data_IF_389813342676
#
_entry.id   IF_389813342676
#
_cell.length_a   1.000
_cell.length_b   1.000
_cell.length_c   1.000
_cell.angle_alpha   90.00
_cell.angle_beta   90.00
_cell.angle_gamma   90.00
#
_symmetry.space_group_name_H-M   'P 1'
#
loop_
_entity.id
_entity.type
_entity.pdbx_description
1 polymer ?
#
# COMPACT_ATOMS: atom_id res chain seq x y z
N UNK A 1 -15.73 7.34 4.78
CA UNK A 1 -14.71 6.49 3.51
C UNK A 1 -14.81 5.00 3.83
N UNK A 2 -14.82 4.25 2.55
CA UNK A 2 -15.07 2.59 2.72
C UNK A 2 -13.88 2.12 2.48
N UNK A 3 -13.47 0.59 3.05
CA UNK A 3 -12.22 0.22 3.06
C UNK A 3 -11.76 0.09 1.24
N UNK A 4 -12.64 -0.39 1.07
CA UNK A 4 -12.43 -0.43 -0.34
C UNK A 4 -11.89 1.42 -1.24
N UNK A 5 -12.21 1.97 -0.86
CA UNK A 5 -11.99 3.55 -1.76
C UNK A 5 -10.65 3.71 -0.97
N UNK A 6 -10.17 3.18 0.20
CA UNK A 6 -8.93 3.38 0.66
C UNK A 6 -7.89 2.32 0.14
N UNK A 7 -8.42 1.01 -0.36
CA UNK A 7 -7.91 -0.18 -1.18
C UNK A 7 -7.18 0.99 -2.91
N UNK A 8 -8.11 1.24 -3.11
CA UNK A 8 -8.43 2.18 -4.22
C UNK A 8 -7.03 3.61 -4.16
N UNK A 9 -6.82 3.71 -3.03
CA UNK A 9 -6.03 5.26 -2.98
C UNK A 9 -4.61 4.37 -2.88
N UNK A 10 -4.42 3.48 -2.10
CA UNK A 10 -3.04 3.22 -2.03
C UNK A 10 -2.32 2.17 -3.07
N UNK A 11 -3.47 1.74 -4.09
CA UNK A 11 -3.61 1.28 -5.36
C UNK A 11 -3.07 2.30 -6.72
N UNK A 12 -3.76 3.51 -6.53
CA UNK A 12 -3.44 4.61 -7.38
C UNK A 12 -2.31 5.22 -6.94
N UNK A 13 -1.50 5.36 -5.62
CA UNK A 13 -0.39 6.01 -4.86
C UNK A 13 0.89 4.87 -5.56
N UNK A 14 0.47 3.65 -5.31
CA UNK A 14 1.58 2.62 -6.37
C UNK A 14 1.86 2.68 -7.40
N UNK A 15 0.79 3.12 -8.24
CA UNK A 15 1.26 3.84 -9.44
C UNK A 15 1.79 5.03 -9.68
N UNK A 16 1.33 5.79 -8.71
CA UNK A 16 2.16 7.40 -9.17
C UNK A 16 3.62 7.31 -8.26
N UNK A 17 3.96 6.52 -6.98
CA UNK A 17 5.34 5.82 -6.57
C UNK A 17 5.93 5.50 -8.05
N UNK A 18 5.30 4.23 -8.32
CA UNK A 18 6.06 3.28 -9.25
C UNK A 18 6.54 4.33 -10.50
N UNK A 19 5.93 5.43 -11.51
CA UNK A 19 5.97 6.32 -12.03
C UNK A 19 7.21 7.51 -11.72
N UNK A 20 7.24 8.02 -10.51
CA UNK A 20 7.63 8.66 -9.97
C UNK A 20 9.70 8.24 -10.21
N UNK A 21 9.34 6.77 -9.62
CA UNK A 21 10.77 6.17 -9.36
C UNK A 21 11.21 6.18 -10.56
N UNK A 22 10.99 5.95 -11.97
CA UNK A 22 11.61 5.93 -13.02
C UNK A 22 12.47 7.09 -13.77
N UNK A 23 11.91 8.47 -12.83
CA UNK A 23 11.75 10.24 -13.05
C UNK A 23 13.58 10.34 -12.23
N UNK A 24 14.51 10.28 -12.97
CA UNK A 24 15.60 10.71 -12.80
C UNK A 24 15.50 12.15 -12.06
N UNK A 25 15.95 12.43 -10.98
CA UNK A 25 16.35 13.23 -9.38
C UNK A 25 14.85 12.89 -8.91
N UNK A 26 13.88 11.65 -8.87
CA UNK A 26 12.43 11.91 -7.64
C UNK A 26 12.75 10.75 -6.76
N UNK A 27 14.73 10.26 -6.95
CA UNK A 27 14.80 9.23 -6.07
C UNK A 27 15.78 10.04 -4.86
N UNK A 28 15.41 10.06 -3.66
CA UNK A 28 16.29 10.46 -2.60
C UNK A 28 16.01 10.19 -1.18
N UNK A 29 16.71 10.01 -0.58
CA UNK A 29 16.10 9.68 1.06
C UNK A 29 15.23 9.97 1.79
N UNK A 30 15.00 11.47 1.44
CA UNK A 30 13.76 12.47 1.47
C UNK A 30 12.93 12.17 1.13
N UNK A 31 12.66 12.02 -0.22
CA UNK A 31 11.89 11.63 -0.85
C UNK A 31 10.94 10.27 -0.66
N UNK A 32 12.11 9.66 -0.48
CA UNK A 32 12.06 7.33 -0.09
C UNK A 32 10.83 7.86 1.14
N UNK A 33 11.44 8.55 2.24
CA UNK A 33 10.64 8.50 3.49
C UNK A 33 9.26 9.44 3.59
N UNK A 34 9.10 10.31 2.52
CA UNK A 34 7.92 11.20 1.89
C UNK A 34 7.08 9.89 1.39
N UNK A 35 7.17 9.05 0.90
CA UNK A 35 6.70 7.81 -0.05
C UNK A 35 6.12 6.81 1.31
N UNK A 36 7.22 6.64 2.11
CA UNK A 36 6.58 5.23 3.27
C UNK A 36 6.00 6.14 4.21
N UNK A 37 5.94 7.45 4.47
CA UNK A 37 4.77 8.22 5.52
C UNK A 37 3.49 8.40 4.78
N UNK A 38 3.50 8.68 3.48
CA UNK A 38 2.21 8.69 2.46
C UNK A 38 1.79 7.37 2.65
N UNK A 39 2.00 6.34 2.14
CA UNK A 39 1.99 4.91 2.42
C UNK A 39 1.23 4.63 3.65
N UNK A 40 2.22 4.98 4.78
CA UNK A 40 1.76 3.95 6.00
C UNK A 40 0.16 5.32 6.59
N UNK A 41 0.20 6.55 5.89
CA UNK A 41 -0.81 7.29 6.17
C UNK A 41 -2.52 6.66 5.51
N UNK A 42 -1.87 6.25 4.32
CA UNK A 42 -3.25 5.65 3.36
C UNK A 42 -3.59 4.10 4.22
N UNK A 43 -2.56 3.49 4.44
CA UNK A 43 -2.82 1.61 4.93
C UNK A 43 -3.43 2.19 6.60
N UNK A 44 -2.88 3.65 7.46
CA UNK A 44 -3.70 3.34 8.79
C UNK A 44 -5.79 4.35 8.32
N UNK A 45 -5.36 5.05 7.03
CA UNK A 45 -7.02 4.95 6.43
C UNK A 45 -7.66 3.71 6.35
N UNK A 46 -6.88 2.69 5.52
CA UNK A 46 -7.68 1.50 5.20
C UNK A 46 -8.12 0.96 6.54
N UNK A 47 -7.08 1.01 7.82
CA UNK A 47 -7.56 -0.01 8.71
C UNK A 47 -8.67 0.89 9.31
N UNK A 48 -8.57 1.52 9.89
CA UNK A 48 -9.99 2.55 10.52
C UNK A 48 -11.21 2.61 9.76
N UNK A 49 -11.07 2.57 7.95
CA UNK A 49 -11.91 2.29 7.69
C UNK A 49 -12.46 0.66 8.13
N UNK A 50 -11.84 -0.10 7.53
CA UNK A 50 -11.95 -1.46 7.93
C UNK A 50 -12.33 -1.87 9.52
N UNK A 51 -11.71 -1.65 10.20
CA UNK A 51 -11.75 -1.88 11.82
C UNK A 51 -13.48 -0.91 12.39
N UNK A 52 -13.73 0.29 11.77
CA UNK A 52 -15.15 0.35 12.15
C UNK A 52 -16.36 -0.41 11.17
N UNK A 53 -15.92 -0.95 10.43
CA UNK A 53 -17.32 -2.03 9.80
C UNK A 53 -17.15 -2.86 10.51
N UNK A 54 -16.18 -3.34 11.40
CA UNK A 54 -16.17 -4.64 11.87
C UNK A 54 -16.34 -4.43 13.48
N UNK A 55 -16.48 -2.83 13.50
CA UNK A 55 -16.89 -2.68 15.02
C UNK A 55 -15.56 -3.06 15.81
N UNK A 56 -14.91 -3.46 15.68
CA UNK A 56 -12.75 -3.88 15.97
C UNK A 56 -12.03 -2.96 16.60
N UNK A 57 -12.48 -2.69 18.07
CA UNK A 57 -11.71 -1.40 18.70
C UNK A 57 -10.17 -2.09 18.55
N UNK A 58 -8.82 -1.71 17.93
CA UNK A 58 -7.39 -1.86 17.47
C UNK A 58 -6.52 -1.07 19.53
N UNK A 59 -6.05 -1.86 19.63
CA UNK A 59 -5.21 -1.62 20.97
C UNK A 59 -4.25 -0.88 20.37
N UNK A 60 -3.16 0.05 21.29
CA UNK A 60 -2.34 0.96 20.86
C UNK A 60 -1.06 0.21 20.19
N UNK A 61 -1.05 -1.21 20.96
CA UNK A 61 0.28 -1.57 20.66
C UNK A 61 0.31 -2.26 19.29
N UNK A 62 -1.05 -2.77 18.41
CA UNK A 62 -1.00 -3.12 17.10
C UNK A 62 -0.53 -1.66 16.32
N UNK A 63 -0.90 -0.74 16.74
CA UNK A 63 -0.74 0.47 16.05
C UNK A 63 0.57 0.70 16.04
N UNK A 64 1.59 0.52 16.93
CA UNK A 64 3.02 0.65 17.27
C UNK A 64 3.60 -0.19 16.46
N UNK A 65 3.31 -1.79 16.22
CA UNK A 65 3.04 -2.92 15.74
C UNK A 65 3.49 -2.29 14.27
N UNK A 66 2.53 -1.69 13.70
CA UNK A 66 1.90 -1.73 12.37
C UNK A 66 3.16 -0.43 11.75
N UNK A 67 3.29 0.55 12.43
CA UNK A 67 4.34 0.92 12.13
C UNK A 67 5.37 0.86 12.18
N UNK A 68 6.15 -0.14 12.86
CA UNK A 68 7.79 -0.99 12.84
C UNK A 68 7.64 -2.09 12.21
N UNK A 69 6.56 -2.61 11.88
CA UNK A 69 6.21 -4.16 10.76
C UNK A 69 5.41 -4.41 10.54
N UNK A 70 4.45 -3.77 9.55
CA UNK A 70 3.56 -3.61 9.02
C UNK A 70 3.09 -5.31 8.46
N UNK A 71 4.60 -6.00 7.98
CA UNK A 71 4.21 -7.22 7.40
C UNK A 71 3.97 -8.12 8.26
N UNK A 72 4.26 -7.71 9.52
CA UNK A 72 3.92 -9.06 10.56
C UNK A 72 2.27 -8.65 11.03
N UNK A 73 2.47 -7.62 11.81
CA UNK A 73 1.51 -7.01 12.33
C UNK A 73 0.00 -7.05 11.59
N UNK A 74 -0.04 -6.79 10.30
CA UNK A 74 -1.44 -6.58 9.22
C UNK A 74 -1.67 -8.51 8.99
N UNK A 75 -0.87 -9.19 8.67
CA UNK A 75 -1.72 -10.53 9.23
C UNK A 75 -1.53 -11.08 11.47
N UNK A 76 -1.45 -10.50 12.17
CA UNK A 76 -1.96 -10.59 13.07
C UNK A 76 -3.77 -9.51 13.49
N UNK A 77 -3.61 -8.34 13.03
CA UNK A 77 -5.00 -7.45 12.99
C UNK A 77 -5.68 -8.52 12.02
N UNK A 78 -5.75 -9.07 10.64
CA UNK A 78 -6.48 -9.81 10.30
C UNK A 78 -7.20 -11.14 10.84
N UNK A 79 -6.21 -12.12 12.07
CA UNK A 79 -6.32 -13.10 12.54
C UNK A 79 -7.67 -12.33 13.42
N UNK A 80 -6.90 -11.32 14.05
CA UNK A 80 -7.72 -10.84 15.51
C UNK A 80 -8.99 -10.67 14.96
N UNK A 81 -8.88 -10.09 13.89
CA UNK A 81 -10.37 -8.96 13.47
C UNK A 81 -11.68 -9.40 13.06
N UNK A 82 -11.19 -10.77 12.42
CA UNK A 82 -11.74 -12.01 11.74
C UNK A 82 -12.75 -12.87 12.18
N UNK A 83 -13.89 -13.33 12.35
CA UNK A 83 -14.36 -14.34 12.51
C UNK A 83 -13.95 -15.91 11.92
N UNK A 84 -13.84 -16.88 12.91
CA UNK A 84 -13.48 -18.20 12.16
C UNK A 84 -14.07 -18.45 10.98
N UNK A 85 -13.32 -18.90 9.79
CA UNK A 85 -13.99 -19.52 8.60
C UNK A 85 -13.86 -17.60 7.14
N UNK A 86 -13.88 -17.22 8.35
CA UNK A 86 -13.35 -15.57 7.27
C UNK A 86 -11.75 -15.58 6.89
N UNK A 87 -10.76 -15.53 7.90
CA UNK A 87 -9.54 -15.74 7.89
C UNK A 87 -8.38 -15.83 6.53
N UNK A 88 -8.81 -17.00 5.93
CA UNK A 88 -8.27 -17.59 5.07
C UNK A 88 -8.59 -16.53 3.96
N UNK A 89 -9.61 -16.07 3.32
CA UNK A 89 -10.39 -14.83 2.53
C UNK A 89 -9.45 -13.83 2.91
N UNK A 90 -9.42 -13.55 4.03
CA UNK A 90 -8.87 -12.33 4.85
C UNK A 90 -7.65 -12.12 4.31
N UNK A 91 -6.47 -12.93 4.55
CA UNK A 91 -5.27 -13.14 4.09
C UNK A 91 -4.84 -13.18 2.89
N UNK A 92 -5.96 -14.12 2.19
CA UNK A 92 -5.84 -13.96 0.51
C UNK A 92 -5.97 -12.41 -0.18
N UNK A 93 -7.09 -11.91 0.15
CA UNK A 93 -7.53 -10.18 0.02
C UNK A 93 -6.04 -9.51 0.14
N UNK A 94 -5.29 -9.64 1.10
CA UNK A 94 -4.28 -9.14 1.70
C UNK A 94 -2.92 -9.48 0.68
N UNK A 95 -2.77 -10.71 0.80
CA UNK A 95 -1.80 -11.22 -0.36
C UNK A 95 -2.17 -10.60 -1.66
N UNK A 96 -3.43 -10.92 -1.91
CA UNK A 96 -3.69 -10.13 -3.64
C UNK A 96 -3.48 -8.43 -3.77
N UNK A 97 -4.08 -7.92 -2.55
CA UNK A 97 -3.39 -6.76 -2.45
C UNK A 97 -2.11 -5.94 -2.74
N UNK A 98 -1.19 -7.03 -1.71
CA UNK A 98 0.06 -6.67 -1.89
C UNK A 98 0.62 -7.16 -3.35
N UNK A 99 0.45 -7.77 -3.50
CA UNK A 99 0.85 -8.39 -5.02
C UNK A 99 0.09 -7.48 -6.43
N UNK A 100 -1.23 -6.95 -5.92
CA UNK A 100 -1.35 -6.29 -6.82
C UNK A 100 -0.98 -4.46 -6.69
N UNK A 101 -0.57 -4.11 -5.86
CA UNK A 101 0.56 -3.12 -5.59
C UNK A 101 1.25 -2.64 -6.17
N UNK A 102 2.50 -4.21 -5.69
CA UNK A 102 3.66 -4.69 -6.92
C UNK A 102 3.48 -4.41 -8.17
N UNK A 103 3.04 -5.25 -8.66
CA UNK A 103 2.74 -5.17 -10.16
C UNK A 103 2.25 -4.06 -10.62
N UNK A 104 1.15 -3.01 -10.05
CA UNK A 104 1.07 -1.56 -10.38
C UNK A 104 2.21 -0.75 -10.47
N UNK A 105 3.02 -0.87 -9.32
CA UNK A 105 4.41 -0.25 -9.14
C UNK A 105 5.17 -0.54 -10.19
N UNK A 106 5.30 -1.50 -10.53
CA UNK A 106 6.19 -2.33 -11.68
C UNK A 106 6.08 -2.09 -13.00
N UNK A 107 4.71 -2.12 -13.12
CA UNK A 107 4.09 -1.92 -14.49
C UNK A 107 4.14 -0.04 -15.11
N UNK A 108 3.95 0.77 -14.19
CA UNK A 108 4.44 2.03 -13.83
C UNK A 108 5.64 2.83 -14.27
N UNK A 109 6.41 1.97 -13.66
CA UNK A 109 8.12 2.38 -13.39
C UNK A 109 8.43 1.85 -14.89
N UNK A 110 8.18 0.88 -15.84
CA UNK A 110 8.70 0.34 -16.76
C UNK A 110 7.88 1.05 -17.66
N UNK A 111 6.68 1.26 -17.85
CA UNK A 111 5.99 2.14 -19.16
C UNK A 111 6.28 3.84 -18.70
N UNK A 112 7.05 4.27 -17.71
CA UNK A 112 7.37 5.61 -17.67
C UNK A 112 8.93 5.59 -18.28
N UNK A 113 9.42 4.56 -17.64
CA UNK A 113 11.03 4.32 -18.63
C UNK A 113 11.25 4.58 -20.25
N UNK A 114 9.97 3.52 -19.98
CA UNK A 114 10.19 3.20 -22.10
C UNK A 114 9.75 4.68 -22.61
N UNK A 115 8.92 5.54 -21.72
CA UNK A 115 8.13 6.56 -22.77
C UNK A 115 9.07 7.95 -22.72
N UNK A 116 9.94 7.70 -21.07
CA UNK A 116 11.09 8.92 -21.14
C UNK A 116 12.38 8.57 -22.21
N UNK A 117 12.51 6.75 -22.38
CA UNK A 117 13.80 7.05 -23.36
C UNK A 117 13.10 7.67 -25.09
N UNK A 118 12.17 6.66 -25.40
CA UNK A 118 11.47 6.90 -26.32
C UNK A 118 11.67 8.50 -27.20
N UNK A 119 11.29 9.28 -25.85
CA UNK A 119 11.50 11.14 -26.31
C UNK A 119 12.72 11.18 -26.26
N UNK A 120 14.08 10.65 -25.67
CA UNK A 120 15.08 11.51 -25.56
C UNK A 120 15.97 10.95 -27.08
N UNK A 121 15.64 9.29 -27.94
CA UNK A 121 15.85 8.86 -29.24
C UNK A 121 14.97 10.25 -29.99
N UNK A 122 13.92 10.91 -30.14
CA UNK A 122 13.57 11.30 -31.28
C UNK A 122 13.72 13.10 -30.89
N UNK A 123 14.34 13.62 -30.27
CA UNK A 123 14.90 14.51 -29.88
C UNK A 123 16.44 14.93 -30.62
#
# INVERSE_FOLDING_TARGET
MSPRAALALIAGFSVVNGAASAVSGWTSPGIDLLWIVVQLLLLFVWLAADSRQLGYRRPAWMNIGIVALAVLFLPVYLYRSRPPGRRLRAFGGLLLAVLGCAALFAAAGMTTEVLLSSRLVTA
#
